data_IF_411955920376
#
_entry.id   IF_411955920376
#
_cell.length_a   1.000
_cell.length_b   1.000
_cell.length_c   1.000
_cell.angle_alpha   90.00
_cell.angle_beta   90.00
_cell.angle_gamma   90.00
#
_symmetry.space_group_name_H-M   'P 1'
#
loop_
_entity.id
_entity.type
_entity.pdbx_description
1 polymer ?
#
# COMPACT_ATOMS: atom_id res chain seq x y z
N UNK A 1 12.35 -32.43 -4.25
CA UNK A 1 11.86 -32.65 -5.73
C UNK A 1 10.70 -31.73 -5.53
N UNK A 2 9.94 -31.79 -5.25
CA UNK A 2 8.12 -30.48 -5.28
C UNK A 2 7.90 -29.40 -5.70
N UNK A 3 9.59 -28.56 -4.68
CA UNK A 3 9.48 -27.50 -4.90
C UNK A 3 10.21 -26.84 -5.69
N UNK A 4 11.02 -27.62 -6.10
CA UNK A 4 11.91 -27.54 -7.54
C UNK A 4 10.49 -27.46 -8.59
N UNK A 5 10.00 -28.45 -8.68
CA UNK A 5 9.04 -28.53 -10.12
C UNK A 5 8.47 -27.64 -9.86
N UNK A 6 8.06 -26.49 -9.06
CA UNK A 6 6.88 -25.63 -8.78
C UNK A 6 7.45 -24.43 -9.06
N UNK A 7 8.87 -24.00 -8.48
CA UNK A 7 9.80 -23.53 -9.22
C UNK A 7 9.95 -23.08 -10.70
N UNK A 8 10.25 -24.13 -11.44
CA UNK A 8 10.46 -24.29 -12.67
C UNK A 8 9.27 -24.10 -14.07
N UNK A 9 7.35 -24.40 -13.33
CA UNK A 9 6.78 -24.66 -13.88
C UNK A 9 6.16 -22.83 -13.92
N UNK A 10 6.60 -22.17 -12.54
CA UNK A 10 6.62 -20.49 -12.65
C UNK A 10 6.98 -19.70 -13.69
N UNK A 11 8.67 -20.31 -13.79
CA UNK A 11 9.03 -19.33 -14.41
C UNK A 11 8.80 -19.69 -16.00
N UNK A 12 8.55 -20.66 -16.21
CA UNK A 12 7.79 -21.38 -17.93
C UNK A 12 7.08 -20.63 -18.00
N UNK A 13 5.87 -20.57 -17.23
CA UNK A 13 4.64 -19.86 -17.41
C UNK A 13 4.48 -18.23 -17.13
N UNK A 14 6.03 -17.92 -16.69
CA UNK A 14 6.00 -16.51 -16.76
C UNK A 14 6.63 -15.94 -18.29
N UNK A 15 7.69 -16.94 -18.68
CA UNK A 15 8.52 -16.96 -19.80
C UNK A 15 7.62 -16.91 -21.12
N UNK A 16 6.34 -17.88 -20.79
CA UNK A 16 5.05 -18.11 -21.98
C UNK A 16 4.73 -16.71 -22.46
N UNK A 17 4.00 -16.34 -21.29
CA UNK A 17 3.34 -15.15 -20.87
C UNK A 17 4.08 -13.45 -21.46
N UNK A 18 5.29 -13.70 -21.54
CA UNK A 18 6.40 -12.55 -21.88
C UNK A 18 6.39 -12.68 -23.49
N UNK A 19 6.50 -13.51 -24.08
CA UNK A 19 6.63 -14.00 -25.79
C UNK A 19 5.38 -13.89 -26.25
N UNK A 20 3.77 -13.48 -25.46
CA UNK A 20 2.71 -13.26 -26.17
C UNK A 20 3.23 -11.85 -26.57
N UNK A 21 3.14 -11.95 -28.23
CA UNK A 21 2.62 -10.46 -28.94
C UNK A 21 1.30 -9.61 -28.79
N UNK A 22 0.48 -10.24 -29.09
CA UNK A 22 -1.31 -9.37 -28.57
C UNK A 22 -1.26 -8.95 -26.81
N UNK A 23 -1.21 -7.84 -26.60
CA UNK A 23 -0.88 -7.05 -25.46
C UNK A 23 -1.87 -7.69 -24.44
N UNK A 24 -3.49 -7.87 -24.93
CA UNK A 24 -4.98 -8.24 -24.35
C UNK A 24 -4.36 -9.55 -23.94
N UNK A 25 -4.33 -10.61 -24.42
CA UNK A 25 -4.11 -11.85 -24.15
C UNK A 25 -2.84 -11.83 -23.36
N UNK A 26 -1.61 -11.22 -23.42
CA UNK A 26 -0.72 -10.75 -22.55
C UNK A 26 -1.03 -10.86 -21.21
N UNK A 27 -1.66 -9.45 -21.70
CA UNK A 27 -2.53 -9.01 -19.92
C UNK A 27 -3.31 -10.15 -19.22
N UNK A 28 -4.21 -10.74 -19.79
CA UNK A 28 -4.91 -12.23 -19.35
C UNK A 28 -4.18 -13.02 -18.91
N UNK A 29 -3.64 -13.61 -19.86
CA UNK A 29 -2.41 -14.77 -19.03
C UNK A 29 -1.46 -14.30 -17.86
N UNK A 30 -1.26 -13.13 -17.71
CA UNK A 30 -0.58 -13.02 -16.73
C UNK A 30 -1.58 -12.80 -15.53
N UNK A 31 -2.96 -12.82 -15.85
CA UNK A 31 -3.93 -12.60 -14.79
C UNK A 31 -4.66 -13.92 -14.21
N UNK A 32 -4.33 -14.72 -15.41
CA UNK A 32 -4.34 -15.90 -14.73
C UNK A 32 -3.32 -16.31 -13.97
N UNK A 33 -1.86 -16.07 -13.89
CA UNK A 33 -1.03 -16.66 -13.30
C UNK A 33 -0.99 -15.60 -11.93
N UNK A 34 -1.20 -14.96 -11.86
CA UNK A 34 -1.53 -13.71 -10.94
C UNK A 34 -2.65 -14.51 -9.44
N UNK A 35 -3.83 -14.76 -10.23
CA UNK A 35 -4.93 -15.51 -9.74
C UNK A 35 -4.68 -16.75 -8.51
N UNK A 36 -3.89 -17.39 -9.42
CA UNK A 36 -2.89 -19.20 -9.16
C UNK A 36 -2.08 -18.70 -7.85
N UNK A 37 -1.28 -17.78 -8.11
CA UNK A 37 -0.02 -17.29 -7.17
C UNK A 37 -0.94 -16.92 -5.88
N UNK A 38 -1.80 -15.64 -6.21
CA UNK A 38 -2.40 -15.47 -5.15
C UNK A 38 -3.57 -16.63 -4.03
N UNK A 39 -3.83 -17.72 -4.76
CA UNK A 39 -4.72 -18.41 -4.12
C UNK A 39 -3.75 -19.66 -3.49
N UNK A 40 -2.41 -19.67 -4.41
CA UNK A 40 -1.50 -20.82 -3.76
C UNK A 40 -1.18 -20.37 -2.25
N UNK A 41 -1.32 -18.89 -2.24
CA UNK A 41 -0.17 -18.93 -0.14
C UNK A 41 1.34 -19.16 -0.45
N UNK A 42 1.81 -18.99 -1.53
CA UNK A 42 3.40 -19.49 -1.71
C UNK A 42 4.21 -17.82 -1.72
N UNK A 43 4.83 -17.55 -0.88
CA UNK A 43 5.29 -16.70 -0.64
C UNK A 43 6.47 -16.53 -1.75
N UNK A 44 6.99 -17.46 -1.72
CA UNK A 44 8.23 -17.75 -2.92
C UNK A 44 7.25 -17.16 -4.28
N UNK A 45 6.48 -17.98 -4.86
CA UNK A 45 5.57 -17.66 -6.17
C UNK A 45 5.29 -16.43 -5.93
N UNK A 46 4.95 -15.47 -5.22
CA UNK A 46 4.42 -14.55 -5.17
C UNK A 46 5.74 -13.04 -5.49
N UNK A 47 6.71 -13.44 -4.64
CA UNK A 47 8.01 -12.63 -4.80
C UNK A 47 8.42 -12.56 -6.40
N UNK A 48 8.59 -13.91 -6.88
CA UNK A 48 9.57 -14.02 -8.08
C UNK A 48 8.28 -13.35 -9.10
N UNK A 49 6.64 -13.41 -8.90
CA UNK A 49 5.70 -12.51 -10.06
C UNK A 49 6.12 -10.80 -9.66
N UNK A 50 6.59 -10.53 -9.02
CA UNK A 50 6.86 -9.30 -8.31
C UNK A 50 7.72 -8.62 -9.37
N UNK A 51 8.81 -9.36 -8.95
CA UNK A 51 10.26 -9.14 -9.23
C UNK A 51 9.99 -9.18 -10.92
N UNK A 52 9.40 -10.21 -11.34
CA UNK A 52 9.43 -10.21 -12.88
C UNK A 52 8.03 -9.28 -13.65
N UNK A 53 7.51 -8.85 -12.51
CA UNK A 53 6.49 -7.34 -13.21
C UNK A 53 7.37 -6.30 -13.43
N UNK A 54 8.50 -6.17 -12.42
CA UNK A 54 9.40 -5.11 -12.33
C UNK A 54 10.59 -5.37 -13.07
N UNK A 55 10.60 -6.11 -13.68
CA UNK A 55 11.73 -6.47 -14.91
C UNK A 55 11.57 -5.67 -16.33
N UNK A 56 12.12 -5.15 -16.86
CA UNK A 56 12.59 -4.09 -18.20
C UNK A 56 11.71 -5.41 -19.51
N UNK A 57 11.73 -6.70 -18.73
CA UNK A 57 10.95 -7.88 -19.87
C UNK A 57 9.34 -7.50 -19.99
N UNK A 58 8.60 -6.66 -18.86
CA UNK A 58 7.25 -6.43 -19.12
C UNK A 58 7.42 -4.57 -19.34
N UNK A 59 6.42 -4.74 -20.70
CA UNK A 59 6.33 -3.40 -20.79
C UNK A 59 5.57 -2.22 -19.26
N UNK A 60 5.99 -1.21 -19.37
CA UNK A 60 5.25 -0.51 -17.78
C UNK A 60 3.59 -0.53 -17.82
N UNK A 61 3.18 -0.24 -18.55
CA UNK A 61 1.54 -0.38 -18.65
C UNK A 61 0.81 -1.62 -18.12
N UNK A 62 1.74 -2.54 -19.05
CA UNK A 62 1.29 -4.04 -18.34
C UNK A 62 1.36 -4.47 -16.55
N UNK A 63 2.71 -3.67 -16.15
CA UNK A 63 3.39 -3.91 -14.98
C UNK A 63 2.44 -3.27 -14.17
N UNK A 64 1.86 -2.09 -14.50
CA UNK A 64 0.80 -0.73 -13.46
C UNK A 64 -0.22 -1.77 -13.37
N UNK A 65 -0.34 -2.23 -14.54
CA UNK A 65 -2.28 -2.79 -14.69
C UNK A 65 -2.38 -3.77 -13.36
N UNK A 66 -1.39 -4.70 -13.84
CA UNK A 66 -0.76 -6.34 -12.97
C UNK A 66 -0.74 -5.61 -11.48
N UNK A 67 0.22 -4.99 -11.35
CA UNK A 67 0.46 -4.68 -9.75
C UNK A 67 -0.62 -3.69 -8.69
N UNK A 68 -1.45 -3.17 -10.17
CA UNK A 68 -2.85 -2.70 -9.05
C UNK A 68 -3.81 -3.58 -8.84
N UNK A 69 -4.03 -4.56 -9.70
CA UNK A 69 -4.93 -5.78 -9.57
C UNK A 69 -4.17 -6.92 -8.10
N UNK A 70 -2.86 -6.98 -8.34
CA UNK A 70 -2.60 -7.16 -7.20
C UNK A 70 -2.65 -6.67 -6.12
N UNK A 71 -2.22 -5.70 -5.86
CA UNK A 71 -2.97 -4.88 -4.92
C UNK A 71 -4.10 -5.02 -3.90
N UNK A 72 -5.01 -4.32 -4.99
CA UNK A 72 -6.65 -4.80 -4.70
C UNK A 72 -6.55 -6.46 -4.39
N UNK A 73 -5.83 -7.02 -4.65
CA UNK A 73 -6.20 -8.63 -4.47
C UNK A 73 -5.50 -9.18 -3.22
N UNK A 74 -4.93 -8.48 -2.70
CA UNK A 74 -3.40 -8.51 -1.38
C UNK A 74 -4.34 -8.78 -0.21
N UNK A 75 -5.66 -8.68 0.14
CA UNK A 75 -7.06 -8.61 1.10
C UNK A 75 -7.18 -10.83 1.26
N UNK A 76 -6.55 -10.81 0.08
CA UNK A 76 -7.35 -12.27 -0.32
C UNK A 76 -6.46 -13.61 0.45
N UNK A 77 -5.23 -12.85 0.65
CA UNK A 77 -4.16 -14.02 1.39
C UNK A 77 -4.27 -13.71 3.32
N UNK A 78 -3.17 -14.80 3.94
CA UNK A 78 -3.53 -14.97 5.10
C UNK A 78 -2.89 -13.46 5.65
N UNK A 79 -3.11 -13.08 6.49
CA UNK A 79 -2.49 -11.63 7.29
C UNK A 79 -1.10 -12.07 7.13
N UNK A 80 -0.25 -12.77 7.88
CA UNK A 80 1.15 -12.82 7.53
C UNK A 80 1.88 -12.82 6.64
N UNK A 81 1.18 -13.40 5.62
CA UNK A 81 1.41 -14.34 4.10
C UNK A 81 1.63 -13.16 3.28
N UNK A 82 0.23 -12.08 3.50
CA UNK A 82 0.20 -10.58 3.15
C UNK A 82 1.31 -9.39 3.42
N UNK A 83 1.44 -9.30 4.71
CA UNK A 83 2.60 -8.43 5.09
C UNK A 83 3.92 -8.47 4.40
N UNK A 84 3.96 -9.92 4.59
CA UNK A 84 5.32 -10.33 4.43
C UNK A 84 5.28 -9.85 2.53
N UNK A 85 4.57 -9.85 1.58
CA UNK A 85 4.91 -10.23 -0.08
C UNK A 85 4.17 -8.50 0.47
N UNK A 86 3.70 -7.76 0.39
CA UNK A 86 3.25 -6.39 0.41
C UNK A 86 4.82 -5.53 1.10
N UNK A 87 5.38 -6.02 2.35
CA UNK A 87 6.68 -5.55 2.25
C UNK A 87 7.90 -5.60 1.01
N UNK A 88 8.04 -6.52 0.92
CA UNK A 88 8.68 -7.28 -0.54
C UNK A 88 7.97 -6.59 -1.52
N UNK A 89 7.05 -6.40 -1.99
CA UNK A 89 6.48 -5.88 -3.00
C UNK A 89 6.95 -3.57 -3.00
N UNK A 90 7.05 -2.97 -1.45
CA UNK A 90 7.22 -1.86 -1.52
C UNK A 90 8.62 -1.61 -1.41
N UNK A 91 9.42 -2.94 -0.95
CA UNK A 91 11.11 -2.83 -1.13
C UNK A 91 11.03 -2.95 -2.89
N UNK A 92 11.01 -3.55 -3.46
CA UNK A 92 11.04 -4.06 -5.25
C UNK A 92 10.43 -2.53 -5.75
N UNK A 93 9.21 -1.82 -5.71
CA UNK A 93 8.97 -0.74 -6.24
C UNK A 93 9.48 0.67 -5.80
N UNK A 94 10.40 0.46 -4.96
CA UNK A 94 11.04 1.55 -4.15
C UNK A 94 12.14 2.01 -5.01
N UNK A 95 13.36 1.63 -6.25
CA UNK A 95 13.70 2.03 -6.92
C UNK A 95 13.28 3.14 -7.89
N UNK A 96 12.12 2.04 -8.58
CA UNK A 96 11.35 3.03 -9.34
C UNK A 96 9.41 3.33 -9.27
N UNK A 97 9.78 4.50 -7.45
CA UNK A 97 8.48 4.61 -6.86
C UNK A 97 7.94 5.68 -7.94
N UNK A 98 8.14 6.35 -8.85
CA UNK A 98 7.77 7.57 -9.33
C UNK A 98 7.09 6.65 -10.36
N UNK A 99 7.62 5.72 -10.99
CA UNK A 99 6.60 4.70 -12.32
C UNK A 99 5.17 3.90 -11.34
N UNK A 100 5.27 4.07 -10.07
CA UNK A 100 4.40 2.94 -9.67
C UNK A 100 4.03 3.43 -8.43
N UNK A 101 3.91 5.19 -8.22
CA UNK A 101 3.48 5.53 -6.95
C UNK A 101 1.68 5.41 -6.58
N UNK A 102 0.63 4.89 -7.19
CA UNK A 102 -0.21 4.24 -7.14
C UNK A 102 -0.61 3.22 -6.53
N UNK A 103 0.31 1.78 -7.22
CA UNK A 103 0.62 1.09 -6.43
C UNK A 103 0.87 0.91 -4.99
N UNK A 104 1.75 1.55 -4.99
CA UNK A 104 2.56 1.84 -3.96
C UNK A 104 1.63 2.07 -2.54
N UNK A 105 0.43 3.27 -2.95
CA UNK A 105 -0.53 4.00 -2.34
C UNK A 105 -1.19 2.93 -1.77
N UNK A 106 -1.96 2.29 -2.72
CA UNK A 106 -2.64 1.07 -2.68
C UNK A 106 -2.33 0.13 -1.37
N UNK A 107 -1.09 -0.08 -1.74
CA UNK A 107 -0.14 -1.80 -0.87
C UNK A 107 -0.31 -0.99 0.75
N UNK A 108 0.60 0.08 0.68
CA UNK A 108 0.93 1.15 1.91
C UNK A 108 -1.18 1.17 2.85
N UNK A 109 -2.07 1.71 1.97
CA UNK A 109 -3.63 1.49 2.32
C UNK A 109 -3.96 0.26 3.14
N UNK A 110 -3.25 -1.04 2.54
CA UNK A 110 -3.98 -2.20 3.07
C UNK A 110 -3.22 -2.49 3.78
N UNK A 111 -1.50 -2.67 3.96
CA UNK A 111 -0.86 -2.83 5.17
C UNK A 111 -1.28 -1.99 5.96
N UNK A 112 -1.92 -0.49 6.07
CA UNK A 112 -2.26 -0.17 7.36
C UNK A 112 -3.54 -0.42 7.75
N UNK A 113 -4.26 -1.12 6.89
CA UNK A 113 -5.84 -1.37 7.51
C UNK A 113 -5.42 -2.64 8.10
N UNK A 114 -4.53 -3.71 7.71
CA UNK A 114 -4.41 -4.81 8.25
C UNK A 114 -3.56 -4.94 9.72
N UNK A 115 -2.39 -3.62 9.15
CA UNK A 115 -2.05 -3.50 11.28
C UNK A 115 -3.02 -2.72 12.08
N UNK A 116 -3.93 -2.25 12.07
CA UNK A 116 -4.84 -1.84 12.86
C UNK A 116 -5.51 -2.45 13.06
N UNK A 117 -6.30 -3.54 12.33
CA UNK A 117 -7.28 -4.53 12.79
C UNK A 117 -6.43 -5.52 13.65
N UNK A 118 -5.42 -5.34 13.62
CA UNK A 118 -4.54 -6.50 14.47
C UNK A 118 -3.71 -5.63 15.99
N UNK A 119 -4.49 -3.98 15.94
CA UNK A 119 -3.74 -2.94 17.22
C UNK A 119 -2.84 -2.69 16.76
N UNK A 120 -1.83 -3.48 15.43
CA UNK A 120 -0.44 -2.68 15.60
C UNK A 120 -0.28 -1.31 15.23
N UNK A 121 -0.96 -0.34 15.80
CA UNK A 121 -1.26 1.48 15.91
C UNK A 121 -0.34 1.97 14.80
N UNK A 122 1.23 2.06 15.83
CA UNK A 122 1.82 2.47 15.18
C UNK A 122 2.82 1.75 14.29
N UNK A 123 2.31 0.89 13.55
CA UNK A 123 2.54 0.02 12.28
C UNK A 123 1.72 0.59 11.30
N UNK A 124 0.33 0.49 11.74
CA UNK A 124 -0.21 1.34 10.80
C UNK A 124 0.02 2.53 10.50
N UNK A 125 0.06 3.65 11.70
CA UNK A 125 0.51 4.72 11.18
C UNK A 125 1.75 4.94 10.42
N UNK A 126 2.82 4.48 10.26
CA UNK A 126 4.15 4.14 9.44
C UNK A 126 3.82 4.08 8.22
N UNK A 127 2.60 2.69 7.74
CA UNK A 127 2.59 2.59 6.86
C UNK A 127 1.91 3.91 6.16
N UNK A 128 0.87 4.46 6.51
CA UNK A 128 0.39 5.72 5.55
C UNK A 128 0.94 6.79 5.69
N UNK A 129 2.36 6.68 6.85
CA UNK A 129 3.31 7.78 6.69
C UNK A 129 3.92 7.85 5.60
N UNK A 130 4.47 7.25 4.69
CA UNK A 130 5.10 6.59 3.71
C UNK A 130 4.42 7.02 2.51
N UNK A 131 3.11 7.13 2.21
CA UNK A 131 2.50 8.03 1.32
C UNK A 131 3.00 9.36 1.13
N UNK A 132 3.62 9.94 -0.45
CA UNK A 132 3.69 10.99 -0.48
C UNK A 132 2.03 12.01 -0.79
N UNK A 133 1.80 12.33 0.25
CA UNK A 133 0.83 13.11 0.29
C UNK A 133 0.43 14.75 -0.36
N UNK A 134 2.06 14.97 -0.99
CA UNK A 134 2.42 15.79 -1.47
C UNK A 134 2.16 15.99 -3.41
N UNK A 135 2.31 14.58 -3.36
CA UNK A 135 2.11 14.14 -5.31
C UNK A 135 1.11 14.56 -5.79
N UNK A 136 1.98 14.54 -7.14
CA UNK A 136 0.69 15.10 -8.24
C UNK A 136 -0.33 14.21 -8.62
N UNK A 137 -0.39 12.75 -8.46
CA UNK A 137 -1.47 12.12 -8.50
C UNK A 137 -2.92 12.73 -8.55
N UNK A 138 -3.67 11.83 -9.22
CA UNK A 138 -5.14 11.99 -9.63
C UNK A 138 -5.73 11.58 -8.48
N UNK A 139 -6.44 12.43 -7.68
CA UNK A 139 -7.33 11.29 -6.56
C UNK A 139 -6.62 12.13 -5.30
N UNK A 140 -5.23 12.57 -5.54
CA UNK A 140 -4.81 13.51 -4.04
C UNK A 140 -5.34 14.96 -3.55
N UNK A 141 -5.97 15.02 -3.46
CA UNK A 141 -7.30 16.16 -3.12
C UNK A 141 -6.53 16.78 -1.86
N UNK A 142 -6.98 17.95 -1.58
CA UNK A 142 -7.22 18.63 0.25
C UNK A 142 -8.17 17.56 1.13
N UNK A 143 -8.59 16.96 0.33
CA UNK A 143 -9.85 16.25 1.40
C UNK A 143 -8.78 15.36 1.92
N UNK A 144 -8.70 14.48 0.89
CA UNK A 144 -7.63 13.29 1.44
C UNK A 144 -6.81 13.32 2.11
N UNK A 145 -5.50 14.74 1.87
CA UNK A 145 -4.53 14.55 2.16
C UNK A 145 -4.99 15.40 3.86
N UNK A 146 -5.71 15.38 4.15
CA UNK A 146 -6.40 15.90 5.55
C UNK A 146 -7.05 14.71 6.32
N UNK A 147 -7.95 14.24 5.63
CA UNK A 147 -8.37 12.71 6.08
C UNK A 147 -7.37 11.91 6.17
N UNK A 148 -6.02 11.27 5.57
CA UNK A 148 -4.54 10.95 6.16
C UNK A 148 -4.17 11.49 7.41
N UNK A 149 -3.88 12.87 6.87
CA UNK A 149 -3.00 12.92 8.21
C UNK A 149 -3.54 13.56 9.60
N UNK A 150 -5.06 13.01 9.84
CA UNK A 150 -6.03 13.19 11.04
C UNK A 150 -6.02 11.16 11.66
N UNK A 151 -5.94 11.04 10.34
CA UNK A 151 -6.01 9.21 10.43
C UNK A 151 -4.67 8.84 10.95
N UNK A 152 -3.66 8.93 10.82
CA UNK A 152 -2.35 8.86 10.73
C UNK A 152 -2.04 9.50 12.55
N UNK A 153 -2.45 10.43 12.97
CA UNK A 153 -2.54 11.23 14.03
C UNK A 153 -3.20 10.01 14.93
N UNK A 154 -4.47 10.01 14.97
CA UNK A 154 -5.22 9.03 15.42
C UNK A 154 -4.08 7.74 16.01
N UNK A 155 -4.07 6.91 14.79
CA UNK A 155 -3.46 5.62 15.45
C UNK A 155 -2.35 5.78 16.12
N UNK A 156 -1.09 7.33 16.01
CA UNK A 156 0.00 7.09 17.12
C UNK A 156 -0.87 7.13 18.16
N UNK A 157 -1.38 8.60 18.27
CA UNK A 157 -2.51 8.43 19.67
C UNK A 157 -3.39 7.09 20.44
N UNK A 158 -3.44 6.19 19.81
CA UNK A 158 -3.56 5.05 20.41
C UNK A 158 -2.58 4.43 20.80
N UNK A 159 -0.83 4.52 20.90
CA UNK A 159 -0.22 4.03 21.62
C UNK A 159 0.67 5.27 22.56
N UNK A 160 -0.24 6.12 22.77
CA UNK A 160 0.60 7.34 23.38
C UNK A 160 2.07 7.72 22.85
N UNK A 161 1.64 7.89 21.58
CA UNK A 161 3.01 8.85 20.72
C UNK A 161 2.00 10.05 20.51
N UNK A 162 2.19 11.16 21.14
CA UNK A 162 1.96 12.07 21.54
C UNK A 162 2.86 13.04 20.17
N UNK A 163 4.08 12.69 20.20
CA UNK A 163 5.23 13.55 19.27
C UNK A 163 4.81 13.03 17.93
N UNK A 164 5.03 11.91 17.84
CA UNK A 164 4.76 11.79 16.07
C UNK A 164 3.14 12.01 15.50
N UNK A 165 2.58 11.92 16.76
CA UNK A 165 0.58 12.31 16.65
C UNK A 165 0.70 14.03 15.69
N UNK A 166 1.40 14.77 16.49
CA UNK A 166 1.82 16.24 16.84
C UNK A 166 2.44 16.67 15.38
N UNK A 167 3.22 15.51 14.80
CA UNK A 167 4.10 16.59 13.49
C UNK A 167 2.57 16.30 12.45
N UNK A 168 1.64 15.37 12.42
CA UNK A 168 0.59 14.97 11.38
C UNK A 168 -0.47 15.78 11.73
N UNK A 169 -1.34 15.80 12.85
CA UNK A 169 -1.75 17.14 13.12
C UNK A 169 -1.59 18.16 12.37
N UNK A 170 0.05 18.95 13.02
CA UNK A 170 0.58 20.62 12.13
C UNK A 170 0.03 20.16 10.87
N UNK A 171 0.46 19.22 10.08
CA UNK A 171 0.22 19.45 8.50
C UNK A 171 -1.32 19.21 8.51
N UNK A 172 -2.09 18.60 9.08
CA UNK A 172 -3.75 18.85 8.96
C UNK A 172 -4.21 20.08 8.80
N UNK A 173 -3.50 20.61 10.11
CA UNK A 173 -4.06 22.25 10.47
C UNK A 173 -3.60 23.61 9.27
N UNK A 174 -3.22 23.05 8.36
CA UNK A 174 -3.38 23.86 6.85
C UNK A 174 -4.21 23.71 6.29
N UNK A 175 -4.69 22.37 6.29
CA UNK A 175 -6.10 21.86 5.64
C UNK A 175 -7.46 22.21 6.06
N UNK A 176 -7.47 22.17 7.02
CA UNK A 176 -8.87 22.60 8.55
C UNK A 176 -9.33 23.19 7.81
N UNK A 177 -9.09 25.03 7.80
CA UNK A 177 -9.41 26.11 7.51
C UNK A 177 -10.31 26.00 6.36
N UNK A 178 -9.82 25.52 5.44
CA UNK A 178 -11.24 24.97 3.78
C UNK A 178 -11.72 23.75 3.94
N UNK A 179 -11.34 22.91 4.69
CA UNK A 179 -12.10 21.76 4.63
C UNK A 179 -14.01 21.97 5.09
N UNK A 180 -15.02 21.57 3.93
CA UNK A 180 -16.40 21.59 4.01
C UNK A 180 -16.34 20.58 4.88
N UNK A 181 -15.82 19.46 5.38
CA UNK A 181 -16.05 17.95 5.91
C UNK A 181 -16.16 17.98 7.35
N UNK A 182 -17.57 18.30 7.97
CA UNK A 182 -17.49 18.70 9.43
C UNK A 182 -17.03 17.79 10.15
N UNK A 183 -17.43 15.83 9.68
CA UNK A 183 -17.10 15.09 10.36
C UNK A 183 -15.33 15.44 10.91
N UNK A 184 -14.58 15.36 9.56
CA UNK A 184 -12.91 15.42 9.81
C UNK A 184 -12.85 16.32 10.01
N UNK A 185 -13.49 17.67 10.40
CA UNK A 185 -12.83 19.18 11.35
C UNK A 185 -13.35 18.72 12.44
N UNK A 186 -14.17 17.70 12.98
CA UNK A 186 -14.36 17.30 14.61
C UNK A 186 -13.27 16.28 14.61
N UNK A 187 -12.73 15.57 14.44
CA UNK A 187 -12.33 14.45 14.16
C UNK A 187 -10.32 14.84 14.29
N UNK A 188 -10.52 15.96 13.77
CA UNK A 188 -9.07 17.00 13.71
C UNK A 188 -9.03 17.66 15.13
N UNK A 189 -10.51 18.37 15.15
CA UNK A 189 -10.49 18.77 16.51
C UNK A 189 -10.21 17.73 18.11
N UNK A 190 -10.76 16.64 18.04
CA UNK A 190 -10.38 15.47 18.85
C UNK A 190 -9.06 15.55 19.23
N UNK A 191 -8.51 14.89 17.85
CA UNK A 191 -6.87 14.77 18.15
C UNK A 191 -6.12 15.54 18.51
N UNK A 192 -6.53 17.30 18.48
CA UNK A 192 -5.58 18.23 18.73
C UNK A 192 -5.31 18.32 20.24
N UNK A 193 -6.75 18.29 21.10
CA UNK A 193 -7.14 18.13 22.36
C UNK A 193 -6.24 17.02 22.89
N UNK A 194 -6.40 15.42 22.48
CA UNK A 194 -5.71 14.88 23.19
C UNK A 194 -4.41 15.17 22.99
N UNK A 195 -3.49 14.96 22.25
CA UNK A 195 -1.80 15.57 21.48
C UNK A 195 -2.01 16.81 23.20
N UNK A 196 -2.79 18.21 23.33
CA UNK A 196 -2.25 19.13 23.99
C UNK A 196 -2.32 18.43 25.43
N UNK A 197 -3.27 17.52 26.22
CA UNK A 197 -3.37 16.89 27.29
C UNK A 197 -1.88 15.88 27.29
N UNK A 198 -2.06 15.15 26.72
CA UNK A 198 -0.97 14.12 26.41
C UNK A 198 0.66 14.92 26.83
N UNK A 199 0.56 15.82 26.20
CA UNK A 199 1.87 16.87 26.47
C UNK A 199 1.21 17.71 27.64
N UNK A 200 0.74 17.60 28.44
CA UNK A 200 0.14 18.39 29.69
C UNK A 200 0.29 20.71 29.53
N UNK A 201 -0.19 20.78 28.28
CA UNK A 201 -0.66 21.64 27.81
C UNK A 201 -2.25 22.16 27.63
N UNK A 202 -2.70 22.87 29.64
CA UNK A 202 -3.79 22.73 30.01
C UNK A 202 -4.35 24.14 29.51
#
# INVERSE_FOLDING_TARGET
LIRKSKREIMESALASASAIADQRQKIEQYRHILSSVLSSNDVTQAKKFIDHMLSDDVPLVVSRQLLQTFAQELGKLQPEIQKEIAHYALQQIQPRVVSFEEQALIIREKLAELYESEQQWSKAAQMLSGIDLDSGMRGIDDTYRLSKCVQIARLYLEDDDAVNAEAFINKASFLVSNSQNEVLNLQYKVCYARILDLKRKF
#
